data_IF_087606224313
#
_entry.id   IF_087606224313
#
_cell.length_a   1.000
_cell.length_b   1.000
_cell.length_c   1.000
_cell.angle_alpha   90.00
_cell.angle_beta   90.00
_cell.angle_gamma   90.00
#
_symmetry.space_group_name_H-M   'P 1'
#
loop_
_entity.id
_entity.type
_entity.pdbx_description
1 polymer ?
#
# COMPACT_ATOMS: atom_id res chain seq x y z
N UNK A 1 12.37 -1.32 -5.41
CA UNK A 1 11.73 0.01 -4.92
C UNK A 1 10.81 0.30 -3.74
N UNK A 2 11.08 1.10 -3.07
CA UNK A 2 10.42 1.05 -2.06
C UNK A 2 9.49 2.21 -2.18
N UNK A 3 8.38 2.10 -2.27
CA UNK A 3 7.06 3.47 -2.56
C UNK A 3 6.56 4.53 -1.22
N UNK A 4 7.59 5.05 -1.64
CA UNK A 4 7.50 6.30 -0.29
C UNK A 4 6.51 7.28 -1.04
N UNK A 5 5.66 7.29 -0.29
CA UNK A 5 3.90 8.08 -1.01
C UNK A 5 4.28 9.27 -0.22
N UNK A 6 4.35 9.72 1.24
CA UNK A 6 4.25 11.13 1.73
C UNK A 6 4.70 11.30 3.00
N UNK A 7 5.87 12.67 3.43
CA UNK A 7 6.49 12.88 4.25
C UNK A 7 5.41 14.00 4.95
N UNK A 8 5.82 13.94 6.26
CA UNK A 8 5.34 15.03 7.12
C UNK A 8 6.75 15.75 7.67
N UNK A 9 7.02 17.00 7.07
CA UNK A 9 8.03 17.60 7.78
C UNK A 9 7.72 18.51 8.94
N UNK A 10 8.38 18.98 9.78
CA UNK A 10 8.50 20.14 10.45
C UNK A 10 9.86 20.35 10.93
N UNK A 11 10.40 21.99 10.70
CA UNK A 11 11.34 22.88 10.85
C UNK A 11 11.18 23.17 12.29
N UNK A 12 12.28 22.78 13.02
CA UNK A 12 12.88 23.53 14.06
C UNK A 12 14.20 23.84 14.67
N UNK A 13 13.92 25.12 14.19
CA UNK A 13 15.16 25.90 14.16
C UNK A 13 16.45 25.92 15.21
N UNK A 14 15.29 26.72 16.62
CA UNK A 14 15.89 27.05 17.80
C UNK A 14 15.09 26.60 18.85
N UNK A 15 14.21 25.72 19.37
CA UNK A 15 13.09 25.24 20.11
C UNK A 15 13.90 24.65 21.26
N UNK A 16 13.31 25.43 22.58
CA UNK A 16 14.18 24.60 23.95
C UNK A 16 14.22 23.34 23.83
N UNK A 17 14.81 22.49 24.28
CA UNK A 17 14.99 21.22 24.72
C UNK A 17 13.65 20.29 25.17
N UNK A 18 13.12 20.59 25.67
CA UNK A 18 11.95 20.09 25.96
C UNK A 18 10.82 20.46 25.46
N UNK A 19 10.50 21.42 24.37
CA UNK A 19 10.01 21.35 23.24
C UNK A 19 9.94 20.07 22.11
N UNK A 20 11.33 20.15 21.92
CA UNK A 20 12.07 19.62 21.10
C UNK A 20 11.69 18.34 21.42
N UNK A 21 11.61 17.71 22.43
CA UNK A 21 11.34 16.62 23.00
C UNK A 21 9.79 16.02 23.20
N UNK A 22 9.37 17.14 23.15
CA UNK A 22 7.83 16.74 23.44
C UNK A 22 7.02 16.62 21.58
N UNK A 23 7.59 17.26 20.53
CA UNK A 23 7.62 17.21 19.43
C UNK A 23 8.05 15.96 18.77
N UNK A 24 9.39 15.25 19.36
CA UNK A 24 9.75 13.90 19.04
C UNK A 24 8.49 13.15 19.54
N UNK A 25 7.98 12.88 20.41
CA UNK A 25 7.11 12.41 21.16
C UNK A 25 5.70 12.24 20.17
N UNK A 26 4.88 13.46 20.35
CA UNK A 26 4.15 13.54 19.27
C UNK A 26 4.16 13.15 17.63
N UNK A 27 5.23 13.23 17.14
CA UNK A 27 5.68 12.58 16.01
C UNK A 27 5.60 11.39 16.08
N UNK A 28 6.56 10.50 17.21
CA UNK A 28 6.39 9.36 17.30
C UNK A 28 4.85 8.90 17.41
N UNK A 29 4.24 9.42 17.67
CA UNK A 29 2.43 8.76 18.11
C UNK A 29 2.15 9.21 17.01
N UNK A 30 2.36 9.82 16.12
CA UNK A 30 1.63 10.57 14.29
C UNK A 30 1.79 9.19 13.71
N UNK A 31 3.34 8.85 13.35
CA UNK A 31 3.86 7.84 13.39
C UNK A 31 3.46 6.50 13.07
N UNK A 32 3.06 5.56 14.37
CA UNK A 32 2.17 4.51 14.81
C UNK A 32 0.51 5.11 14.04
N UNK A 33 -0.01 6.07 14.26
CA UNK A 33 -1.35 6.28 14.15
C UNK A 33 -1.30 5.69 12.61
N UNK A 34 -0.59 6.67 12.01
CA UNK A 34 -0.31 6.69 10.44
C UNK A 34 -0.17 5.27 10.14
N UNK A 35 0.46 4.50 10.57
CA UNK A 35 0.98 3.30 10.50
C UNK A 35 -0.53 2.22 10.31
N UNK A 36 -0.98 2.40 11.43
CA UNK A 36 -2.38 2.16 12.26
C UNK A 36 -3.78 1.70 11.08
N UNK A 37 -3.48 3.14 10.89
CA UNK A 37 -4.71 3.69 10.23
C UNK A 37 -4.57 3.46 8.62
N UNK A 38 -3.32 3.34 7.88
CA UNK A 38 -2.55 2.51 6.85
C UNK A 38 -2.82 1.18 6.88
N UNK A 39 -2.86 0.21 7.75
CA UNK A 39 -3.19 -1.13 8.27
C UNK A 39 -4.53 -1.79 7.81
N UNK A 40 -5.41 -0.43 8.47
CA UNK A 40 -6.39 -0.41 8.51
C UNK A 40 -7.40 -0.56 7.38
N UNK A 41 -6.78 0.46 6.54
CA UNK A 41 -7.21 1.06 5.23
C UNK A 41 -6.80 -0.20 4.17
N UNK A 42 -6.17 -0.63 4.24
CA UNK A 42 -5.82 -2.03 3.46
C UNK A 42 -6.82 -3.15 3.30
N UNK A 43 -7.22 -3.31 5.10
CA UNK A 43 -8.32 -4.66 5.54
C UNK A 43 -9.56 -4.36 4.56
N UNK A 44 -9.74 -2.67 4.84
CA UNK A 44 -11.02 -2.92 4.74
C UNK A 44 -11.35 -2.30 3.19
N UNK A 45 -10.50 -1.44 2.23
CA UNK A 45 -10.22 -1.43 0.90
C UNK A 45 -10.00 -1.86 -0.29
N UNK A 46 -8.75 -3.20 0.29
CA UNK A 46 -8.10 -3.72 -0.33
C UNK A 46 -8.30 -5.83 -0.20
N UNK A 47 -9.01 -6.14 0.61
CA UNK A 47 -9.50 -7.57 1.37
C UNK A 47 -8.26 -8.42 1.30
N UNK A 48 -7.37 -7.94 1.93
CA UNK A 48 -6.63 -8.70 1.97
C UNK A 48 -6.51 -10.33 2.11
N UNK A 49 -5.95 -10.67 1.49
CA UNK A 49 -5.49 -12.08 0.87
C UNK A 49 -4.35 -12.90 1.90
N UNK A 50 -3.32 -12.23 1.67
CA UNK A 50 -1.95 -13.26 2.43
C UNK A 50 -1.57 -12.66 3.38
N UNK A 51 -2.27 -10.94 3.76
CA UNK A 51 -0.98 -10.20 4.67
C UNK A 51 0.02 -9.26 4.17
N UNK A 52 0.29 -10.05 3.43
CA UNK A 52 1.66 -9.58 2.70
C UNK A 52 2.20 -8.17 2.59
N UNK A 53 1.20 -7.65 2.02
CA UNK A 53 1.30 -5.82 2.10
C UNK A 53 0.91 -5.42 3.27
N UNK A 54 0.12 -5.94 4.26
CA UNK A 54 -0.07 -5.06 5.31
C UNK A 54 0.71 -4.87 6.12
N UNK A 55 1.32 -6.41 6.90
CA UNK A 55 2.48 -6.64 7.04
C UNK A 55 3.57 -5.74 6.32
N UNK A 56 3.92 -5.13 5.43
CA UNK A 56 5.18 -4.04 5.06
C UNK A 56 5.12 -3.04 5.20
N UNK A 57 3.38 -2.78 5.64
CA UNK A 57 3.64 -0.91 6.51
C UNK A 57 4.28 -1.03 7.20
N UNK A 58 4.81 0.12 7.28
CA UNK A 58 5.78 1.08 8.39
C UNK A 58 5.78 2.23 8.18
N UNK A 59 6.65 2.50 8.97
CA UNK A 59 6.65 4.19 9.47
C UNK A 59 7.98 4.33 10.02
N UNK A 60 9.02 4.79 9.41
CA UNK A 60 10.08 5.61 9.73
C UNK A 60 10.18 7.13 9.87
N UNK A 61 10.93 7.26 10.80
CA UNK A 61 11.46 9.06 11.50
C UNK A 61 12.77 8.97 10.92
N UNK A 62 12.83 9.96 10.22
CA UNK A 62 14.03 10.40 9.66
C UNK A 62 14.58 11.68 10.64
N UNK A 63 15.99 12.22 11.41
CA UNK A 63 16.21 13.67 11.95
C UNK A 63 17.01 13.87 11.55
N UNK A 64 16.97 15.50 10.84
CA UNK A 64 18.39 15.90 10.70
C UNK A 64 18.01 17.36 11.32
N UNK A 65 19.46 18.12 11.56
CA UNK A 65 19.56 19.01 12.78
C UNK A 65 18.37 20.02 12.12
N UNK A 66 17.77 20.32 11.03
CA UNK A 66 16.20 21.28 10.82
C UNK A 66 15.43 20.51 10.87
N UNK A 67 15.26 19.34 10.07
CA UNK A 67 14.00 18.69 9.62
C UNK A 67 13.93 17.32 10.67
N UNK A 68 12.54 17.42 11.05
CA UNK A 68 12.17 16.00 11.73
C UNK A 68 11.06 15.45 10.09
N UNK A 69 11.19 14.06 9.23
CA UNK A 69 10.46 13.54 8.89
C UNK A 69 9.66 12.39 9.13
N UNK A 70 8.63 12.26 9.06
CA UNK A 70 7.94 10.79 9.08
C UNK A 70 7.71 10.35 7.81
N UNK A 71 8.14 9.36 7.55
CA UNK A 71 7.83 8.63 6.37
C UNK A 71 7.03 7.35 6.60
N UNK A 72 5.87 7.42 5.89
CA UNK A 72 5.23 6.25 5.74
C UNK A 72 5.44 4.97 4.61
N UNK A 73 5.48 4.11 4.52
CA UNK A 73 6.26 3.37 3.29
C UNK A 73 5.28 1.72 3.39
N UNK A 74 5.36 1.53 2.09
CA UNK A 74 4.88 0.21 1.83
C UNK A 74 5.68 -0.95 0.70
N UNK A 75 5.66 -2.02 0.91
CA UNK A 75 6.45 -2.39 0.39
C UNK A 75 8.03 -2.92 0.63
N UNK A 76 8.50 -4.10 0.30
CA UNK A 76 10.41 -4.33 1.21
C UNK A 76 11.38 -4.19 -0.12
N UNK A 77 12.04 -3.64 0.52
CA UNK A 77 13.65 -4.23 -0.23
C UNK A 77 13.88 -5.05 -0.77
N UNK A 78 13.93 -5.31 -1.91
CA UNK A 78 13.89 -6.78 -2.91
C UNK A 78 12.81 -7.08 -3.71
N UNK A 79 11.63 -6.40 -3.43
CA UNK A 79 10.87 -6.48 -4.77
C UNK A 79 9.27 -7.84 -4.20
N UNK A 80 9.73 -8.12 -2.63
CA UNK A 80 8.64 -8.86 -2.31
C UNK A 80 6.95 -8.63 -2.42
N UNK A 81 6.70 -7.31 -2.65
CA UNK A 81 5.67 -6.46 -2.38
C UNK A 81 5.39 -5.75 -3.24
N UNK A 82 5.96 -5.92 -5.10
CA UNK A 82 6.02 -5.19 -6.07
C UNK A 82 4.54 -4.39 -6.62
N UNK A 83 3.71 -5.25 -5.82
CA UNK A 83 2.18 -4.86 -6.46
C UNK A 83 1.57 -3.22 -5.34
N UNK A 84 2.19 -2.74 -4.37
CA UNK A 84 1.83 -2.03 -3.34
C UNK A 84 1.88 -0.89 -4.01
N UNK A 85 2.45 -0.44 -4.64
CA UNK A 85 2.87 0.90 -5.47
C UNK A 85 1.11 0.89 -6.75
N UNK A 86 0.80 -0.17 -7.30
CA UNK A 86 -0.05 -0.41 -8.17
C UNK A 86 -1.39 -0.09 -7.46
N UNK A 87 -1.70 -0.97 -6.02
CA UNK A 87 -2.81 -0.65 -5.57
C UNK A 87 -2.91 1.22 -4.98
N UNK A 88 -1.78 1.81 -4.75
CA UNK A 88 -1.90 3.20 -4.26
C UNK A 88 -2.15 3.92 -5.49
N UNK A 89 -1.63 4.26 -6.44
CA UNK A 89 -1.48 4.94 -7.48
C UNK A 89 -2.66 4.47 -8.86
N UNK A 90 -2.99 2.69 -8.64
CA UNK A 90 -3.66 1.98 -9.78
C UNK A 90 -2.53 2.22 -10.94
N UNK A 91 -2.94 1.44 -12.13
CA UNK A 91 -2.16 1.60 -13.09
C UNK A 91 -2.77 0.53 -14.19
N UNK A 92 -2.00 0.27 -15.16
CA UNK A 92 -1.94 -0.83 -16.24
C UNK A 92 -0.95 -1.92 -16.27
N UNK A 93 -1.29 -2.97 -15.94
CA UNK A 93 -0.39 -4.54 -16.09
C UNK A 93 -0.47 -4.99 -17.26
N UNK A 94 0.82 -5.19 -18.32
CA UNK A 94 0.89 -5.78 -19.63
C UNK A 94 2.44 -6.91 -19.42
N UNK A 95 1.79 -8.02 -20.28
CA UNK A 95 3.06 -8.83 -20.58
C UNK A 95 4.29 -8.34 -21.04
N UNK A 96 5.05 -8.40 -19.91
CA UNK A 96 6.50 -7.99 -20.13
C UNK A 96 7.21 -9.59 -21.12
N UNK A 97 7.48 -10.64 -20.83
CA UNK A 97 8.34 -11.73 -20.99
C UNK A 97 6.94 -12.53 -22.15
N UNK A 98 5.45 -12.64 -21.89
CA UNK A 98 4.83 -13.39 -22.49
C UNK A 98 3.98 -12.81 -23.13
N UNK A 99 3.20 -13.82 -24.35
CA UNK A 99 2.10 -12.71 -25.30
C UNK A 99 1.08 -12.42 -24.53
N UNK A 100 0.59 -12.73 -23.02
CA UNK A 100 -0.50 -13.06 -22.06
C UNK A 100 -0.19 -12.66 -21.00
N UNK A 101 -1.02 -12.01 -20.22
CA UNK A 101 -1.63 -12.25 -18.70
C UNK A 101 -2.39 -13.45 -18.87
N UNK A 102 -2.02 -14.05 -17.56
CA UNK A 102 -2.50 -15.52 -17.43
C UNK A 102 -3.44 -14.93 -15.84
N UNK A 103 -4.68 -14.25 -16.09
CA UNK A 103 -6.01 -14.17 -14.67
C UNK A 103 -6.47 -15.38 -14.40
N UNK A 104 -6.49 -16.34 -13.24
CA UNK A 104 -7.06 -17.38 -12.65
C UNK A 104 -8.82 -16.67 -12.63
N UNK A 105 -9.03 -17.67 -13.00
CA UNK A 105 -10.81 -17.58 -12.45
C UNK A 105 -10.95 -18.26 -11.61
N UNK A 106 -12.34 -18.32 -10.89
CA UNK A 106 -12.54 -18.82 -9.61
C UNK A 106 -12.58 -20.65 -9.60
N UNK A 107 -12.53 -21.02 -10.29
CA UNK A 107 -12.21 -22.74 -10.34
C UNK A 107 -10.34 -22.86 -10.12
N UNK A 108 -10.08 -21.99 -10.44
CA UNK A 108 -7.96 -21.49 -10.11
C UNK A 108 -7.72 -21.60 -9.15
N UNK A 109 -9.09 -21.17 -8.19
CA UNK A 109 -8.50 -19.92 -6.73
C UNK A 109 -9.28 -20.56 -5.77
N UNK A 110 -8.55 -20.76 -4.41
CA UNK A 110 -8.59 -21.15 -3.00
C UNK A 110 -10.11 -20.50 -3.04
N UNK A 111 -11.06 -20.83 -1.71
CA UNK A 111 -12.11 -19.65 -1.33
C UNK A 111 -11.55 -18.37 -0.67
N UNK A 112 -9.86 -18.26 -0.19
CA UNK A 112 -9.51 -16.80 -0.33
C UNK A 112 -9.12 -16.19 -1.17
N UNK A 113 -9.59 -16.71 -2.72
CA UNK A 113 -9.28 -16.26 -3.80
C UNK A 113 -8.21 -15.76 -4.31
N UNK A 114 -6.60 -17.03 -3.73
CA UNK A 114 -5.59 -16.95 -3.83
C UNK A 114 -5.61 -18.09 -5.13
N UNK A 115 -5.03 -17.62 -6.37
CA UNK A 115 -4.50 -18.67 -7.09
C UNK A 115 -3.94 -20.19 -6.57
N UNK A 116 -4.58 -21.28 -6.63
CA UNK A 116 -4.08 -22.90 -6.47
C UNK A 116 -2.38 -23.16 -7.05
N UNK A 117 -2.46 -22.35 -8.31
CA UNK A 117 -1.35 -22.85 -9.00
C UNK A 117 -0.51 -21.49 -9.19
N UNK A 118 0.89 -21.73 -9.11
CA UNK A 118 1.66 -20.71 -9.79
C UNK A 118 1.91 -20.32 -10.92
N UNK A 119 1.46 -21.33 -12.00
CA UNK A 119 1.66 -20.98 -13.46
C UNK A 119 0.21 -21.68 -14.10
N UNK A 120 0.18 -21.28 -15.13
CA UNK A 120 -1.28 -22.11 -15.56
C UNK A 120 -0.47 -23.70 -16.27
N UNK A 121 0.87 -23.73 -16.57
CA UNK A 121 1.46 -25.01 -16.38
C UNK A 121 1.33 -25.83 -16.05
N UNK A 122 1.06 -25.70 -14.57
CA UNK A 122 1.20 -26.56 -13.43
C UNK A 122 -0.51 -27.44 -13.47
N UNK A 123 -1.31 -26.93 -14.06
CA UNK A 123 -2.62 -27.67 -14.57
C UNK A 123 -2.75 -27.99 -15.66
N UNK A 124 -2.81 -29.28 -15.73
CA UNK A 124 -2.76 -30.62 -16.60
C UNK A 124 -4.32 -30.35 -17.82
N UNK A 125 -3.93 -30.31 -18.60
CA UNK A 125 -5.25 -30.40 -20.03
C UNK A 125 -5.80 -29.72 -20.26
N UNK A 126 -4.75 -28.16 -20.05
CA UNK A 126 -5.66 -26.85 -20.12
C UNK A 126 -5.10 -26.82 -21.63
N UNK A 127 -6.08 -26.15 -22.85
CA UNK A 127 -5.85 -26.10 -24.39
C UNK A 127 -6.93 -24.21 -24.29
N UNK A 128 -6.47 -23.87 -25.43
CA UNK A 128 -6.19 -22.59 -25.51
C UNK A 128 -7.78 -22.28 -26.45
N UNK A 129 -8.72 -21.27 -25.81
CA UNK A 129 -9.59 -21.23 -26.40
C UNK A 129 -9.91 -19.73 -26.52
N UNK A 130 -10.08 -19.33 -27.92
CA UNK A 130 -10.66 -17.71 -28.40
C UNK A 130 -11.60 -17.32 -27.30
N UNK A 131 -11.58 -15.91 -26.51
CA UNK A 131 -12.48 -15.12 -26.19
C UNK A 131 -13.23 -14.55 -27.42
N UNK A 132 -14.48 -14.27 -26.73
CA UNK A 132 -15.41 -13.27 -28.09
C UNK A 132 -15.14 -12.14 -27.88
N UNK A 133 -14.23 -10.88 -26.66
CA UNK A 133 -13.59 -10.11 -27.00
C UNK A 133 -12.41 -10.13 -27.87
N UNK A 134 -12.23 -9.22 -28.10
CA UNK A 134 -10.66 -8.99 -28.97
C UNK A 134 -9.64 -8.27 -27.90
N UNK A 135 -8.59 -9.48 -28.19
CA UNK A 135 -7.43 -9.51 -27.30
C UNK A 135 -7.51 -10.24 -26.18
N UNK A 136 -8.78 -11.13 -25.83
CA UNK A 136 -8.80 -11.86 -24.87
C UNK A 136 -9.30 -13.69 -25.02
N UNK A 137 -8.32 -13.89 -24.53
CA UNK A 137 -8.75 -15.52 -24.41
C UNK A 137 -8.80 -16.41 -23.25
N UNK A 138 -8.99 -17.97 -23.28
CA UNK A 138 -9.22 -18.59 -22.61
C UNK A 138 -8.20 -19.75 -22.40
N UNK A 139 -7.72 -20.44 -21.09
CA UNK A 139 -6.91 -21.94 -21.18
C UNK A 139 -8.52 -22.48 -20.10
N UNK A 140 -8.67 -23.41 -21.33
CA UNK A 140 -9.71 -24.49 -20.64
C UNK A 140 -9.97 -25.55 -20.48
N UNK A 141 -10.36 -26.34 -19.84
CA UNK A 141 -10.32 -27.53 -19.76
C UNK A 141 -11.14 -28.41 -20.84
N UNK A 142 -10.90 -29.63 -20.99
CA UNK A 142 -11.52 -30.41 -22.15
C UNK A 142 -13.26 -30.60 -22.18
N UNK A 143 -14.03 -30.13 -21.04
CA UNK A 143 -15.34 -30.30 -20.41
C UNK A 143 -15.63 -28.72 -21.05
N UNK A 144 -14.72 -27.69 -21.48
CA UNK A 144 -14.80 -26.25 -21.94
C UNK A 144 -14.98 -25.24 -20.35
N UNK A 145 -14.44 -25.94 -19.82
CA UNK A 145 -14.57 -24.88 -18.29
C UNK A 145 -13.19 -24.22 -18.28
N UNK A 146 -13.72 -22.70 -18.05
CA UNK A 146 -12.34 -21.98 -18.16
C UNK A 146 -11.68 -21.76 -16.81
N UNK A 147 -10.48 -22.15 -16.90
CA UNK A 147 -9.99 -21.61 -15.71
C UNK A 147 -8.81 -20.20 -15.79
N UNK A 148 -8.23 -19.89 -16.94
CA UNK A 148 -7.57 -19.25 -16.68
C UNK A 148 -8.44 -17.72 -18.21
N UNK A 149 -8.19 -16.54 -17.82
CA UNK A 149 -8.70 -15.46 -19.25
C UNK A 149 -7.00 -15.22 -19.24
N UNK A 150 -6.78 -15.03 -20.61
CA UNK A 150 -5.91 -14.53 -21.10
C UNK A 150 -6.14 -13.18 -21.68
N UNK A 151 -5.16 -12.18 -21.44
CA UNK A 151 -5.23 -10.55 -21.89
C UNK A 151 -4.29 -10.20 -22.23
N UNK A 152 -4.22 -9.04 -22.80
CA UNK A 152 -3.11 -8.70 -23.58
C UNK A 152 -3.10 -6.87 -22.04
N UNK A 153 -3.74 -6.52 -21.06
CA UNK A 153 -3.57 -5.91 -20.27
C UNK A 153 -4.59 -6.04 -19.61
N UNK A 154 -4.40 -5.82 -18.33
CA UNK A 154 -5.36 -5.39 -16.86
C UNK A 154 -4.84 -4.20 -16.20
N UNK A 155 -6.28 -3.52 -16.46
CA UNK A 155 -6.39 -2.20 -15.19
C UNK A 155 -6.48 -2.51 -14.07
N UNK A 156 -6.00 -1.90 -13.26
CA UNK A 156 -5.74 -2.45 -11.59
C UNK A 156 -6.35 -0.82 -11.15
N UNK A 157 -7.57 -0.10 -10.64
CA UNK A 157 -8.21 0.75 -10.37
C UNK A 157 -7.31 1.28 -8.97
N UNK A 158 -6.80 3.14 -8.59
CA UNK A 158 -6.36 2.89 -7.93
C UNK A 158 -7.20 2.91 -6.65
N UNK A 159 -6.60 2.40 -5.23
CA UNK A 159 -7.46 2.14 -4.12
C UNK A 159 -6.26 2.88 -3.04
N UNK A 160 -5.99 4.27 -2.83
CA UNK A 160 -5.18 4.50 -1.97
C UNK A 160 -5.43 4.29 0.18
N UNK A 161 -4.39 3.73 0.50
CA UNK A 161 -4.32 3.31 1.28
C UNK A 161 -3.33 4.04 2.47
N UNK A 162 -2.25 4.55 1.86
CA UNK A 162 -1.21 5.44 2.95
C UNK A 162 -1.84 6.77 2.84
N UNK A 163 -2.10 7.61 1.56
CA UNK A 163 -2.20 8.63 1.82
C UNK A 163 -3.24 9.01 2.58
N UNK A 164 -4.12 8.62 2.47
CA UNK A 164 -5.70 8.62 3.72
C UNK A 164 -5.23 8.22 5.02
N UNK A 165 -4.23 7.29 5.46
CA UNK A 165 -3.38 7.20 6.46
C UNK A 165 -2.90 8.14 7.06
N UNK A 166 -1.88 9.00 6.12
CA UNK A 166 -1.16 10.12 6.54
C UNK A 166 -1.58 11.53 6.80
N UNK A 167 -3.18 11.43 6.23
CA UNK A 167 -3.79 12.84 6.00
C UNK A 167 -4.62 12.64 7.56
N UNK A 168 -5.23 11.40 8.21
CA UNK A 168 -5.19 11.62 9.30
C UNK A 168 -4.48 11.57 10.49
N UNK A 169 -3.41 11.25 9.93
CA UNK A 169 -2.19 11.62 11.16
C UNK A 169 -1.52 12.88 11.05
N UNK A 170 -1.76 13.31 9.98
CA UNK A 170 -1.21 14.95 10.40
C UNK A 170 -2.03 15.73 10.91
N UNK A 171 -3.88 15.71 10.61
CA UNK A 171 -4.91 15.79 11.19
C UNK A 171 -4.13 16.47 12.65
N UNK A 172 -4.19 14.75 13.30
CA UNK A 172 -4.20 14.33 14.67
C UNK A 172 -2.54 15.55 15.38
N UNK A 173 -1.48 15.24 14.18
CA UNK A 173 -0.48 16.09 14.79
C UNK A 173 -0.85 17.57 14.75
N UNK A 174 -1.39 18.24 13.73
CA UNK A 174 -1.44 19.57 13.79
C UNK A 174 -2.33 20.14 14.98
N UNK A 175 -3.59 19.32 15.53
CA UNK A 175 -4.12 19.56 16.73
C UNK A 175 -2.87 19.56 17.68
N UNK A 176 -2.77 18.20 17.81
CA UNK A 176 -1.47 18.12 19.00
C UNK A 176 -0.03 19.65 19.50
N UNK A 177 -0.39 19.88 18.07
CA UNK A 177 1.17 21.05 18.29
C UNK A 177 0.55 22.10 18.84
N UNK A 178 -1.03 22.29 17.99
CA UNK A 178 -2.01 24.11 18.55
C UNK A 178 -1.93 23.73 19.80
N UNK A 179 -2.35 22.60 20.41
CA UNK A 179 -2.85 22.48 21.95
C UNK A 179 -1.15 22.81 22.78
N UNK A 180 0.01 22.42 22.47
CA UNK A 180 1.19 22.12 22.70
C UNK A 180 1.66 23.73 22.85
N UNK A 181 1.66 24.48 21.85
CA UNK A 181 1.71 26.03 21.71
C UNK A 181 1.00 26.56 22.44
N UNK A 182 -0.99 26.71 22.70
CA UNK A 182 -1.06 27.05 23.57
C UNK A 182 -0.75 26.96 24.45
N UNK A 183 -0.50 25.50 25.43
CA UNK A 183 -0.47 25.38 26.70
C UNK A 183 1.46 25.92 27.00
N UNK A 184 2.16 26.05 26.05
CA UNK A 184 3.51 26.64 26.53
C UNK A 184 3.30 28.23 26.45
N UNK A 185 2.49 29.03 25.97
CA UNK A 185 1.81 30.87 25.96
C UNK A 185 1.43 30.70 27.24
N UNK A 186 0.46 29.86 28.05
CA UNK A 186 -0.21 30.31 28.87
C UNK A 186 0.74 30.14 30.32
N UNK A 187 1.81 29.30 30.61
CA UNK A 187 3.14 29.21 31.31
C UNK A 187 3.72 30.42 31.19
N UNK A 188 3.65 31.29 30.02
CA UNK A 188 4.73 32.44 30.22
C UNK A 188 4.00 33.57 30.51
N UNK A 189 2.50 33.11 30.25
CA UNK A 189 1.54 34.57 31.02
C UNK A 189 1.52 34.76 33.03
N UNK A 190 1.81 33.60 33.34
CA UNK A 190 1.64 33.42 34.71
C UNK A 190 2.74 33.90 35.45
#
# INVERSE_FOLDING_TARGET
MTTTLSTIGVELKSAPKELQRALAKAIAATAMTAERQAKLNLTTTLHARTGRLRNSVRSEIRQTPSLTELLLQAGSEGGQVAYARIHEEGGVIVPVRRKWLAIPLSVAKTAAGVSRYQTPRDVPDLHFAPGKRPGTAYLAKPDGTPWFLLTKRSVIPARPYLLPALEVAADGLRVGLEKLTRDALALEGS
#
